data_IF_350687964105
#
_entry.id   IF_350687964105
#
_cell.length_a   1.000
_cell.length_b   1.000
_cell.length_c   1.000
_cell.angle_alpha   90.00
_cell.angle_beta   90.00
_cell.angle_gamma   90.00
#
_symmetry.space_group_name_H-M   'P 1'
#
loop_
_entity.id
_entity.type
_entity.pdbx_description
1 polymer ?
#
# COMPACT_ATOMS: atom_id res chain seq x y z
N UNK A 1 -8.36 25.32 0.62
CA UNK A 1 -9.45 25.84 0.54
C UNK A 1 -10.45 25.91 1.25
N UNK A 2 -10.58 26.33 2.66
CA UNK A 2 -11.00 26.72 3.60
C UNK A 2 -12.56 26.05 4.03
N UNK A 3 -12.48 25.00 4.52
CA UNK A 3 -14.20 24.31 5.10
C UNK A 3 -14.26 24.86 5.86
N UNK A 4 -15.28 26.24 6.40
CA UNK A 4 -16.42 25.96 7.45
C UNK A 4 -17.58 26.23 6.74
N UNK A 5 -18.59 25.35 7.31
CA UNK A 5 -19.44 26.20 8.05
C UNK A 5 -20.91 25.42 8.95
N UNK A 6 -20.29 24.10 9.68
CA UNK A 6 -21.54 23.19 9.96
C UNK A 6 -21.54 23.02 11.39
N UNK A 7 -20.70 23.10 12.30
CA UNK A 7 -20.43 22.57 13.72
C UNK A 7 -20.51 24.12 14.50
N UNK A 8 -20.48 25.25 14.03
CA UNK A 8 -20.07 26.40 14.43
C UNK A 8 -21.92 27.06 15.02
N UNK A 9 -22.59 26.99 13.99
CA UNK A 9 -24.06 26.88 14.53
C UNK A 9 -25.17 26.72 15.34
N UNK A 10 -24.50 25.16 15.60
CA UNK A 10 -25.16 24.43 16.96
C UNK A 10 -25.15 24.87 18.30
N UNK A 11 -23.63 25.07 18.59
CA UNK A 11 -22.95 25.60 19.99
C UNK A 11 -23.30 26.37 20.46
N UNK A 12 -23.38 27.01 19.77
CA UNK A 12 -23.62 29.05 19.93
C UNK A 12 -25.02 29.58 20.54
N UNK A 13 -26.03 28.78 20.03
CA UNK A 13 -27.38 29.06 20.83
C UNK A 13 -27.70 28.51 22.42
N UNK A 14 -27.49 27.79 22.53
CA UNK A 14 -27.19 27.58 24.25
C UNK A 14 -26.78 28.20 25.74
N UNK A 15 -25.34 28.88 25.24
CA UNK A 15 -24.89 29.31 26.08
C UNK A 15 -25.08 31.01 26.50
N UNK A 16 -26.00 31.10 25.93
CA UNK A 16 -26.74 32.93 26.65
C UNK A 16 -27.68 33.28 26.82
N UNK A 17 -27.77 32.32 28.19
CA UNK A 17 -28.93 32.86 28.89
C UNK A 17 -28.71 32.56 30.62
N UNK A 18 -27.79 33.88 31.20
CA UNK A 18 -27.79 34.04 32.62
C UNK A 18 -26.58 35.43 32.82
N UNK A 19 -27.26 36.48 32.06
CA UNK A 19 -26.67 37.90 32.78
C UNK A 19 -27.35 38.75 33.77
N UNK A 20 -27.08 38.72 34.97
CA UNK A 20 -28.28 40.09 35.90
C UNK A 20 -26.80 40.75 36.65
N UNK A 21 -26.73 41.60 36.62
CA UNK A 21 -26.10 42.86 36.82
C UNK A 21 -25.62 42.99 38.25
N UNK A 22 -24.97 44.07 39.08
CA UNK A 22 -24.49 44.40 40.37
C UNK A 22 -24.72 45.13 41.31
N UNK A 23 -24.13 45.48 42.66
CA UNK A 23 -23.88 46.36 42.57
C UNK A 23 -22.89 46.84 43.68
N UNK A 24 -21.98 47.72 43.62
CA UNK A 24 -20.89 48.38 44.50
C UNK A 24 -20.65 48.03 45.62
N UNK A 25 -19.80 47.64 46.36
CA UNK A 25 -18.97 49.09 47.65
C UNK A 25 -17.66 48.06 47.76
N UNK A 26 -16.65 49.19 47.99
CA UNK A 26 -15.33 49.06 48.83
C UNK A 26 -15.54 49.49 49.94
N UNK A 27 -14.46 49.35 50.71
CA UNK A 27 -13.09 49.27 50.83
C UNK A 27 -12.17 48.42 51.67
N UNK A 28 -11.11 48.14 51.48
CA UNK A 28 -10.12 48.24 52.45
C UNK A 28 -9.78 46.66 53.27
N UNK A 29 -7.85 45.89 52.51
CA UNK A 29 -7.64 45.60 54.01
C UNK A 29 -6.28 44.63 53.40
N UNK A 30 -5.22 44.96 53.51
CA UNK A 30 -4.05 44.42 53.24
C UNK A 30 -3.53 43.18 52.58
N UNK A 31 -2.47 43.29 51.87
CA UNK A 31 -2.20 41.99 51.12
C UNK A 31 -1.32 40.65 51.36
N UNK A 32 -2.87 40.09 51.22
CA UNK A 32 -2.50 38.45 51.51
C UNK A 32 -1.40 38.28 50.54
N UNK A 33 -0.62 36.96 50.46
CA UNK A 33 -0.21 36.19 49.61
C UNK A 33 -0.74 35.51 48.43
N UNK A 34 -0.70 35.05 46.94
CA UNK A 34 -1.68 34.59 46.59
C UNK A 34 -1.05 32.83 46.28
N UNK A 35 -2.25 32.12 47.62
CA UNK A 35 -1.96 30.77 47.32
C UNK A 35 -2.35 30.04 45.51
N UNK A 36 -1.59 30.19 44.85
CA UNK A 36 -1.34 29.40 43.98
C UNK A 36 -2.37 27.88 44.22
N UNK A 37 -3.36 27.58 44.01
CA UNK A 37 -4.47 26.77 44.03
C UNK A 37 -5.96 26.82 42.94
N UNK A 38 -5.64 26.57 42.12
CA UNK A 38 -6.40 26.44 40.68
C UNK A 38 -6.63 25.26 40.71
N UNK A 39 -7.21 24.55 41.14
CA UNK A 39 -7.99 23.42 40.13
C UNK A 39 -9.07 23.95 39.70
N UNK A 40 -8.75 24.48 38.36
CA UNK A 40 -9.62 25.15 37.45
C UNK A 40 -10.44 23.80 36.92
N UNK A 41 -11.86 24.15 37.16
CA UNK A 41 -12.59 22.75 36.40
C UNK A 41 -11.80 22.66 35.01
N UNK A 42 -11.53 22.14 34.39
CA UNK A 42 -10.83 21.43 32.76
C UNK A 42 -11.74 20.70 32.36
N UNK A 43 -12.43 21.07 31.07
CA UNK A 43 -13.10 19.50 30.69
C UNK A 43 -11.99 18.75 29.64
N UNK A 44 -13.02 17.54 30.21
CA UNK A 44 -11.83 16.38 29.71
C UNK A 44 -12.19 15.62 28.70
N UNK A 45 -11.38 15.28 27.85
CA UNK A 45 -11.88 13.79 27.34
C UNK A 45 -11.45 12.75 26.87
N UNK A 46 -11.79 11.50 26.25
CA UNK A 46 -11.83 10.47 26.71
C UNK A 46 -12.34 9.67 25.68
N UNK A 47 -11.05 8.88 25.05
CA UNK A 47 -11.66 8.00 23.79
C UNK A 47 -11.92 6.14 24.60
N UNK A 48 -12.74 5.98 23.51
CA UNK A 48 -13.01 4.40 23.91
C UNK A 48 -11.45 3.81 23.45
N UNK A 49 -11.84 2.48 23.85
CA UNK A 49 -10.50 1.46 23.96
C UNK A 49 -10.43 1.60 21.67
N UNK A 50 -11.46 1.06 21.58
CA UNK A 50 -11.08 0.99 19.74
C UNK A 50 -11.44 2.54 19.15
N UNK A 51 -11.26 3.69 19.84
CA UNK A 51 -11.66 5.17 19.57
C UNK A 51 -12.50 5.24 18.24
N UNK A 52 -13.67 4.61 17.98
CA UNK A 52 -14.41 4.89 17.71
C UNK A 52 -15.62 6.02 18.38
N UNK A 53 -15.71 6.56 19.62
CA UNK A 53 -16.15 6.94 20.08
C UNK A 53 -15.56 8.13 21.37
N UNK A 54 -15.87 9.03 21.77
CA UNK A 54 -15.43 9.94 22.40
C UNK A 54 -16.07 10.37 23.67
N UNK A 55 -15.69 10.80 24.82
CA UNK A 55 -16.80 11.16 25.58
C UNK A 55 -16.20 12.50 25.87
N UNK A 56 -16.66 13.92 26.11
CA UNK A 56 -16.27 14.84 26.51
C UNK A 56 -16.93 15.53 27.29
N UNK A 57 -16.06 15.51 28.77
CA UNK A 57 -16.89 16.05 29.94
C UNK A 57 -16.67 17.48 30.57
N UNK A 58 -17.36 17.95 29.85
CA UNK A 58 -17.22 19.83 30.43
C UNK A 58 -18.19 20.63 31.57
N UNK A 59 -16.96 20.52 32.77
CA UNK A 59 -17.77 21.23 33.79
C UNK A 59 -18.22 22.27 34.14
N UNK A 60 -19.20 22.56 34.93
CA UNK A 60 -19.99 23.53 34.43
C UNK A 60 -18.85 24.78 35.25
N UNK A 61 -19.08 26.14 34.80
CA UNK A 61 -17.86 27.25 34.65
C UNK A 61 -16.79 26.82 34.58
N UNK A 62 -16.29 25.88 33.07
CA UNK A 62 -15.12 25.77 32.23
C UNK A 62 -15.20 26.76 31.29
N UNK A 63 -13.71 27.27 31.23
CA UNK A 63 -13.67 28.62 30.51
C UNK A 63 -13.18 28.21 29.18
N UNK A 64 -13.34 27.03 28.90
CA UNK A 64 -13.13 26.69 27.64
C UNK A 64 -12.87 25.76 27.06
N UNK A 65 -13.59 25.34 25.84
CA UNK A 65 -13.68 23.54 25.03
C UNK A 65 -12.63 23.54 23.86
N UNK A 66 -12.00 24.90 23.63
CA UNK A 66 -11.32 24.74 22.32
C UNK A 66 -10.35 24.37 21.98
N UNK A 67 -9.30 23.81 23.42
CA UNK A 67 -8.18 22.92 23.19
C UNK A 67 -8.69 21.41 22.81
N UNK A 68 -9.76 21.29 23.60
CA UNK A 68 -10.47 20.00 22.95
C UNK A 68 -10.96 19.63 21.63
N UNK A 69 -11.71 20.87 21.38
CA UNK A 69 -12.19 20.47 19.87
C UNK A 69 -10.78 20.87 18.92
N UNK A 70 -9.63 21.36 19.37
CA UNK A 70 -8.47 21.77 18.32
C UNK A 70 -7.76 20.76 18.21
N UNK A 71 -8.01 19.79 19.38
CA UNK A 71 -7.15 18.19 19.61
C UNK A 71 -8.01 17.25 18.63
N UNK A 72 -9.36 17.63 18.72
CA UNK A 72 -10.29 16.33 17.35
C UNK A 72 -10.11 16.81 16.41
N UNK A 73 -9.76 18.15 16.43
CA UNK A 73 -9.72 18.23 14.72
C UNK A 73 -8.05 18.44 14.00
N UNK A 74 -7.25 18.21 14.78
CA UNK A 74 -5.86 18.48 15.01
C UNK A 74 -5.59 16.79 13.94
N UNK A 75 -6.32 16.04 15.04
CA UNK A 75 -5.74 14.56 14.96
C UNK A 75 -6.70 13.99 13.71
N UNK A 76 -5.87 13.62 12.42
CA UNK A 76 -6.14 12.90 11.21
C UNK A 76 -6.96 12.00 11.30
N UNK A 77 -7.14 11.76 12.69
CA UNK A 77 -7.94 10.25 13.59
C UNK A 77 -7.96 8.51 13.05
N UNK A 78 -6.98 9.23 12.29
CA UNK A 78 -6.42 7.43 10.89
C UNK A 78 -6.02 6.62 12.20
N UNK A 79 -5.72 7.15 12.96
CA UNK A 79 -4.89 5.67 14.21
C UNK A 79 -6.04 4.69 14.54
N UNK A 80 -7.00 4.98 14.35
CA UNK A 80 -8.36 4.23 14.12
C UNK A 80 -8.23 2.83 13.45
N UNK A 81 -7.75 3.34 12.25
CA UNK A 81 -7.50 2.05 11.15
C UNK A 81 -6.44 1.32 11.32
N UNK A 82 -5.81 1.37 12.72
CA UNK A 82 -4.64 0.42 13.02
C UNK A 82 -5.32 -0.79 13.45
N UNK A 83 -6.30 -0.62 13.74
CA UNK A 83 -7.36 -2.59 14.56
C UNK A 83 -7.44 -2.97 13.26
N UNK A 84 -7.74 -2.56 12.28
CA UNK A 84 -7.72 -3.32 11.30
C UNK A 84 -6.60 -4.26 10.27
N UNK A 85 -5.16 -3.08 10.69
CA UNK A 85 -4.36 -3.64 10.13
C UNK A 85 -3.39 -4.51 11.24
N UNK A 86 -3.44 -4.16 12.29
CA UNK A 86 -2.20 -4.58 13.66
C UNK A 86 -2.85 -6.33 13.18
N UNK A 87 -1.74 -7.26 13.42
CA UNK A 87 -1.75 -8.50 13.20
C UNK A 87 -2.91 -8.84 12.05
N UNK A 88 -3.33 -8.28 11.30
CA UNK A 88 -4.26 -8.76 9.74
C UNK A 88 -3.30 -8.89 8.94
N UNK A 89 -2.60 -7.51 8.69
CA UNK A 89 -1.53 -7.47 7.09
C UNK A 89 -0.28 -7.27 7.64
N UNK A 90 0.57 -7.79 6.99
CA UNK A 90 2.07 -7.80 7.06
C UNK A 90 2.79 -6.47 7.45
N UNK A 91 3.36 -6.16 8.73
CA UNK A 91 3.81 -5.07 9.43
C UNK A 91 4.19 -4.18 8.24
N UNK A 92 5.00 -4.64 7.06
CA UNK A 92 5.77 -3.53 5.84
C UNK A 92 5.09 -2.66 5.07
N UNK A 93 4.25 -3.39 5.06
CA UNK A 93 2.94 -3.34 4.50
C UNK A 93 1.75 -2.39 4.89
N UNK A 94 1.38 -2.17 5.63
CA UNK A 94 0.51 -1.62 6.66
C UNK A 94 0.47 -0.25 6.75
N UNK A 95 1.71 0.42 6.70
CA UNK A 95 1.48 2.01 6.04
C UNK A 95 0.69 2.13 5.10
N UNK A 96 1.11 1.40 3.86
CA UNK A 96 0.79 1.79 2.66
C UNK A 96 -0.78 1.12 2.27
N UNK A 97 -1.32 0.68 2.90
CA UNK A 97 -2.61 -0.22 2.97
C UNK A 97 -3.44 1.13 3.30
N UNK A 98 -2.81 1.57 4.63
CA UNK A 98 -3.94 2.66 5.57
C UNK A 98 -3.69 3.63 5.13
N UNK A 99 -2.55 3.81 4.27
CA UNK A 99 -2.86 5.35 2.91
C UNK A 99 -3.83 5.02 1.82
N UNK A 100 -3.66 4.00 0.97
CA UNK A 100 -4.96 2.89 0.17
C UNK A 100 -6.28 3.26 1.00
N UNK A 101 -6.55 2.74 1.79
CA UNK A 101 -8.21 3.36 3.31
C UNK A 101 -8.47 4.50 2.93
N UNK A 102 -7.42 5.18 3.54
CA UNK A 102 -7.49 6.95 3.63
C UNK A 102 -8.06 7.82 2.71
N UNK A 103 -7.33 7.02 1.67
CA UNK A 103 -7.50 7.71 0.15
C UNK A 103 -8.89 7.47 -0.39
N UNK A 104 -9.50 6.33 -0.08
CA UNK A 104 -10.73 5.62 -0.03
C UNK A 104 -11.59 5.77 0.68
N UNK A 105 -11.51 6.68 1.68
CA UNK A 105 -12.76 7.18 2.74
C UNK A 105 -13.18 8.70 2.15
N UNK A 106 -14.23 9.03 2.27
CA UNK A 106 -14.99 10.29 2.08
C UNK A 106 -14.44 10.96 2.66
N UNK A 107 -14.45 12.45 2.29
CA UNK A 107 -14.18 13.12 3.35
C UNK A 107 -14.89 13.73 4.51
N UNK A 108 -14.48 13.70 5.60
CA UNK A 108 -15.05 13.65 6.89
C UNK A 108 -15.40 12.71 7.42
N UNK A 109 -14.65 11.22 6.58
CA UNK A 109 -15.63 9.80 7.54
C UNK A 109 -14.81 9.58 8.99
N UNK A 110 -13.77 10.64 8.63
CA UNK A 110 -12.71 10.40 9.78
C UNK A 110 -13.00 11.37 11.25
N UNK A 111 -14.21 11.92 10.83
CA UNK A 111 -14.34 13.12 11.75
C UNK A 111 -15.50 12.70 12.80
N UNK A 112 -15.17 13.22 13.81
CA UNK A 112 -16.26 12.40 15.50
C UNK A 112 -17.12 13.66 14.71
N UNK A 113 -18.72 13.00 15.32
CA UNK A 113 -20.23 13.57 15.01
C UNK A 113 -20.31 13.71 16.43
N UNK A 114 -20.94 14.21 17.10
CA UNK A 114 -21.57 14.46 18.15
C UNK A 114 -23.33 13.60 17.89
N UNK A 115 -23.19 12.47 18.83
CA UNK A 115 -24.01 11.65 18.90
C UNK A 115 -24.90 11.84 20.21
N UNK A 116 -24.78 12.40 20.86
CA UNK A 116 -25.41 12.58 22.36
C UNK A 116 -25.29 13.88 23.09
N UNK A 117 -25.78 14.47 23.57
CA UNK A 117 -25.64 15.69 24.50
C UNK A 117 -26.77 15.59 25.74
N UNK A 118 -26.14 15.72 26.86
CA UNK A 118 -26.63 15.28 28.77
C UNK A 118 -26.11 16.14 29.56
N UNK A 119 -27.07 16.94 29.92
CA UNK A 119 -26.58 18.20 31.06
C UNK A 119 -26.84 17.63 32.20
N UNK A 120 -26.12 17.33 33.20
CA UNK A 120 -25.97 17.27 34.35
C UNK A 120 -25.45 18.17 35.55
N UNK A 121 -25.83 17.69 36.84
CA UNK A 121 -26.10 19.32 37.77
C UNK A 121 -24.81 20.04 37.76
N UNK A 122 -23.45 19.36 37.57
CA UNK A 122 -22.61 19.70 37.62
C UNK A 122 -21.61 20.04 36.61
N UNK A 123 -21.70 19.09 35.40
CA UNK A 123 -21.59 19.19 33.86
C UNK A 123 -21.99 18.53 33.11
N UNK A 124 -21.81 19.14 31.66
CA UNK A 124 -22.40 18.47 30.65
C UNK A 124 -21.71 17.48 30.07
N UNK A 125 -22.23 16.67 28.80
CA UNK A 125 -21.18 15.26 28.58
C UNK A 125 -21.82 15.57 27.05
N UNK A 126 -20.69 15.22 26.02
CA UNK A 126 -21.66 15.56 24.39
C UNK A 126 -20.47 13.72 24.73
N UNK A 127 -21.12 13.17 24.03
CA UNK A 127 -21.13 12.04 23.45
C UNK A 127 -20.55 12.02 21.98
N UNK A 128 -19.50 11.56 21.52
CA UNK A 128 -19.14 11.32 20.16
C UNK A 128 -18.65 10.67 19.32
N UNK A 129 -18.78 10.16 18.20
CA UNK A 129 -18.74 8.91 17.42
C UNK A 129 -18.54 9.19 15.88
N UNK A 130 -17.43 8.35 15.31
CA UNK A 130 -17.34 8.27 13.91
C UNK A 130 -18.40 7.11 13.46
N UNK A 131 -18.52 7.45 11.73
CA UNK A 131 -19.77 6.15 11.94
C UNK A 131 -18.60 5.17 11.10
N UNK A 132 -19.05 3.64 12.19
CA UNK A 132 -17.98 2.20 11.73
C UNK A 132 -18.79 2.14 10.51
N UNK A 133 -19.94 1.95 10.53
CA UNK A 133 -20.36 1.41 9.31
C UNK A 133 -20.02 1.94 8.11
N UNK A 134 -20.07 2.90 8.36
CA UNK A 134 -19.01 3.71 6.84
C UNK A 134 -17.88 3.13 6.56
N UNK A 135 -16.77 3.36 7.91
CA UNK A 135 -15.43 2.98 7.39
C UNK A 135 -15.23 1.59 7.17
N UNK A 136 -16.22 0.30 7.89
CA UNK A 136 -16.58 -0.46 7.42
C UNK A 136 -16.49 -1.27 6.41
N UNK A 137 -17.44 -0.85 5.69
CA UNK A 137 -18.21 -0.94 4.28
C UNK A 137 -16.67 -0.56 3.25
N UNK A 138 -15.71 0.14 3.78
CA UNK A 138 -14.72 0.17 2.72
C UNK A 138 -13.21 0.00 2.95
N UNK A 139 -13.03 -0.21 4.47
CA UNK A 139 -11.90 -0.63 5.03
C UNK A 139 -11.69 -2.46 4.96
N UNK A 140 -12.89 -2.80 5.62
CA UNK A 140 -12.99 -4.53 5.17
C UNK A 140 -12.77 -5.19 4.04
N UNK A 141 -13.47 -4.91 2.78
CA UNK A 141 -12.89 -5.50 1.79
C UNK A 141 -11.40 -5.05 1.10
N UNK A 142 -11.05 -4.06 1.10
CA UNK A 142 -9.77 -3.42 0.90
C UNK A 142 -8.75 -4.85 1.99
N UNK A 143 -8.74 -4.26 3.16
CA UNK A 143 -7.96 -5.37 4.33
C UNK A 143 -8.54 -6.96 3.74
N UNK A 144 -9.59 -6.99 3.69
CA UNK A 144 -9.67 -8.90 3.42
C UNK A 144 -8.68 -9.05 1.32
N UNK A 145 -8.66 -8.13 0.54
CA UNK A 145 -7.77 -8.16 -0.90
C UNK A 145 -6.47 -7.98 -0.42
N UNK A 146 -5.84 -7.66 0.72
CA UNK A 146 -4.41 -7.84 1.38
C UNK A 146 -4.59 -8.74 2.02
N UNK A 147 -5.59 -9.70 3.06
CA UNK A 147 -5.06 -10.85 3.65
C UNK A 147 -5.43 -12.15 2.89
N UNK A 148 -5.83 -11.86 1.78
CA UNK A 148 -6.14 -13.30 1.43
C UNK A 148 -4.53 -14.37 1.03
N UNK A 149 -4.52 -15.55 1.69
CA UNK A 149 -3.49 -15.94 1.47
C UNK A 149 -2.68 -16.16 -0.16
N UNK A 150 -1.31 -15.69 0.71
CA UNK A 150 -0.29 -15.50 -0.84
C UNK A 150 -0.66 -14.19 -1.45
N UNK A 151 -1.85 -13.42 -1.02
CA UNK A 151 -1.88 -12.02 -1.65
C UNK A 151 -0.63 -10.97 -1.07
N UNK A 152 0.54 -10.96 -0.70
CA UNK A 152 1.45 -10.06 0.03
C UNK A 152 1.52 -8.72 -1.36
N UNK A 153 1.19 -7.38 -1.10
CA UNK A 153 1.66 -6.42 -2.31
C UNK A 153 3.18 -6.91 -2.61
N UNK A 154 3.43 -6.57 -3.87
CA UNK A 154 4.87 -6.47 -4.56
C UNK A 154 5.33 -5.20 -4.14
N UNK A 155 5.88 -4.68 -2.60
CA UNK A 155 6.39 -3.23 -2.32
C UNK A 155 7.27 -2.78 -3.23
N UNK A 156 6.58 -1.54 -3.72
CA UNK A 156 7.09 -0.44 -4.74
C UNK A 156 9.09 -1.05 -4.28
N UNK A 157 9.75 -1.38 -5.47
CA UNK A 157 11.29 -1.08 -5.25
C UNK A 157 12.13 -0.03 -4.56
N UNK A 158 11.80 0.75 -4.59
CA UNK A 158 12.51 2.13 -4.53
C UNK A 158 12.90 2.40 -3.08
N UNK A 159 12.80 1.72 -2.07
CA UNK A 159 13.37 1.81 -1.17
C UNK A 159 15.30 1.86 -1.20
N UNK A 160 15.76 3.08 -1.31
CA UNK A 160 17.09 2.93 -1.27
C UNK A 160 18.02 2.74 -0.47
N UNK A 161 17.64 2.33 1.02
CA UNK A 161 18.63 1.78 2.09
C UNK A 161 18.67 0.11 2.28
N UNK A 162 18.05 -0.25 0.83
CA UNK A 162 18.48 -1.80 1.42
C UNK A 162 19.61 -2.83 1.01
N UNK A 163 19.92 -3.67 1.31
CA UNK A 163 21.16 -4.58 0.97
C UNK A 163 20.63 -5.92 0.46
N UNK A 164 20.65 -6.01 -0.95
CA UNK A 164 19.84 -7.25 -1.35
C UNK A 164 20.82 -8.25 -0.89
N UNK A 165 20.04 -9.55 -0.84
CA UNK A 165 20.51 -10.93 -0.08
C UNK A 165 22.17 -11.12 -1.47
N UNK A 166 22.90 -11.72 -0.68
CA UNK A 166 24.05 -12.29 -1.35
C UNK A 166 23.92 -13.10 -2.17
N UNK A 167 24.45 -13.31 -3.21
CA UNK A 167 24.13 -14.36 -4.48
C UNK A 167 24.36 -15.81 -4.10
N UNK A 168 25.41 -15.92 -3.16
CA UNK A 168 26.17 -16.87 -2.51
C UNK A 168 25.06 -17.77 -1.69
N UNK A 169 23.94 -17.32 -1.12
CA UNK A 169 22.98 -17.69 -0.06
C UNK A 169 22.11 -18.48 -0.86
N UNK A 170 21.61 -17.87 -2.05
CA UNK A 170 21.21 -18.54 -3.23
C UNK A 170 21.99 -19.64 -4.23
N UNK A 171 23.05 -20.07 -4.09
CA UNK A 171 23.50 -20.76 -5.31
C UNK A 171 22.74 -22.48 -5.03
N UNK A 172 22.02 -22.87 -4.25
CA UNK A 172 21.66 -24.21 -4.20
C UNK A 172 20.05 -23.85 -4.22
N UNK A 173 19.37 -22.65 -5.03
CA UNK A 173 18.44 -22.63 -5.82
C UNK A 173 18.25 -23.27 -7.04
N UNK A 174 17.92 -24.15 -7.25
CA UNK A 174 17.26 -24.70 -8.80
C UNK A 174 16.01 -24.62 -9.12
N UNK A 175 15.32 -23.74 -10.25
CA UNK A 175 14.20 -23.52 -10.67
C UNK A 175 13.96 -23.98 -11.98
N UNK A 176 12.95 -24.58 -12.49
CA UNK A 176 12.78 -24.51 -13.99
C UNK A 176 12.76 -23.74 -14.81
N UNK A 177 13.63 -24.01 -15.89
CA UNK A 177 13.32 -22.07 -16.97
C UNK A 177 12.18 -22.25 -17.31
N UNK A 178 11.42 -21.15 -17.59
CA UNK A 178 10.12 -20.85 -17.80
C UNK A 178 9.49 -21.37 -18.91
N UNK A 179 10.41 -21.28 -20.12
CA UNK A 179 10.07 -21.89 -21.37
C UNK A 179 11.01 -22.90 -21.73
N UNK A 180 10.49 -23.88 -22.22
CA UNK A 180 11.20 -25.07 -23.31
C UNK A 180 11.84 -24.20 -24.14
N UNK A 181 13.08 -25.08 -24.61
CA UNK A 181 13.65 -24.92 -25.19
C UNK A 181 14.99 -23.24 -25.67
N UNK A 182 14.81 -22.82 -24.19
CA UNK A 182 15.72 -21.67 -24.04
C UNK A 182 16.57 -21.70 -22.76
N UNK A 183 17.65 -20.82 -23.48
CA UNK A 183 18.86 -20.52 -22.06
C UNK A 183 18.29 -18.69 -21.45
N UNK A 184 19.04 -18.68 -20.36
CA UNK A 184 19.84 -17.68 -20.47
C UNK A 184 20.54 -16.49 -21.29
N UNK A 185 19.96 -15.51 -21.62
CA UNK A 185 20.47 -14.95 -22.47
C UNK A 185 21.82 -14.13 -21.86
N UNK A 186 22.75 -13.92 -22.93
CA UNK A 186 23.74 -13.66 -22.73
C UNK A 186 24.00 -11.88 -22.69
N UNK A 187 23.29 -11.50 -23.53
CA UNK A 187 23.36 -10.35 -23.62
C UNK A 187 22.90 -9.21 -22.24
N UNK A 188 23.96 -8.72 -21.80
CA UNK A 188 23.29 -7.94 -20.85
C UNK A 188 22.20 -6.77 -20.63
N UNK A 189 21.68 -6.30 -21.47
CA UNK A 189 20.33 -5.90 -21.72
C UNK A 189 19.30 -6.21 -21.28
N UNK A 190 19.33 -8.18 -21.43
CA UNK A 190 18.31 -8.81 -21.30
C UNK A 190 18.03 -9.42 -20.33
N UNK A 191 18.80 -8.75 -19.31
CA UNK A 191 19.18 -9.60 -17.44
C UNK A 191 18.98 -8.45 -16.30
N UNK A 192 18.97 -8.69 -15.12
CA UNK A 192 18.76 -7.45 -13.86
C UNK A 192 19.63 -6.76 -14.08
N UNK A 193 19.62 -5.62 -13.55
CA UNK A 193 20.36 -4.16 -13.48
C UNK A 193 20.59 -3.66 -14.83
N UNK A 194 19.75 -4.20 -15.76
CA UNK A 194 19.95 -3.30 -17.29
C UNK A 194 19.58 -1.73 -17.43
N UNK A 195 20.41 -0.89 -17.90
CA UNK A 195 19.21 0.36 -17.63
C UNK A 195 17.65 0.16 -18.48
N UNK A 196 16.81 0.90 -18.28
CA UNK A 196 15.98 1.35 -19.05
C UNK A 196 15.46 2.96 -19.21
N UNK A 197 16.22 3.58 -20.00
CA UNK A 197 16.07 4.93 -19.75
C UNK A 197 15.06 5.63 -20.67
N UNK A 198 14.80 4.49 -21.38
CA UNK A 198 13.13 5.44 -22.09
C UNK A 198 11.95 5.22 -20.95
N UNK A 199 12.33 4.51 -19.84
CA UNK A 199 11.02 4.45 -18.73
C UNK A 199 11.95 5.65 -17.06
N UNK A 200 12.95 5.65 -17.37
CA UNK A 200 13.85 6.14 -16.06
C UNK A 200 13.97 5.23 -14.91
N UNK A 201 14.00 3.68 -15.72
CA UNK A 201 14.21 2.68 -14.27
C UNK A 201 15.48 1.98 -14.48
N UNK A 202 14.92 0.74 -13.75
CA UNK A 202 16.09 -0.38 -14.42
C UNK A 202 15.11 -1.97 -14.36
N UNK A 203 16.05 -2.75 -15.39
CA UNK A 203 15.51 -4.18 -15.46
C UNK A 203 15.30 -4.71 -14.62
N UNK A 204 14.10 -5.11 -14.07
CA UNK A 204 14.21 -6.62 -12.52
C UNK A 204 14.69 -8.13 -13.08
N UNK A 205 14.20 -8.45 -14.25
CA UNK A 205 14.36 -9.69 -14.51
C UNK A 205 14.87 -9.93 -15.58
N UNK A 206 14.65 -10.81 -16.35
CA UNK A 206 15.19 -11.62 -17.51
C UNK A 206 14.26 -11.78 -18.50
N UNK A 207 14.59 -11.31 -19.97
CA UNK A 207 13.74 -11.01 -21.03
C UNK A 207 14.08 -12.39 -21.74
N UNK A 208 13.57 -13.22 -22.01
CA UNK A 208 13.56 -14.90 -22.66
C UNK A 208 12.65 -14.33 -24.15
N UNK A 209 13.85 -14.39 -24.95
CA UNK A 209 13.25 -14.34 -26.22
C UNK A 209 12.64 -15.36 -26.71
N UNK A 210 11.30 -15.23 -27.22
CA UNK A 210 10.51 -17.30 -27.29
C UNK A 210 9.33 -15.80 -28.70
N UNK A 211 8.90 -17.08 -29.26
CA UNK A 211 7.93 -16.70 -30.07
C UNK A 211 6.80 -16.30 -29.35
N UNK A 212 5.86 -15.64 -30.24
CA UNK A 212 4.95 -15.44 -30.05
C UNK A 212 4.10 -16.48 -29.63
N UNK A 213 3.14 -16.55 -27.97
CA UNK A 213 2.74 -18.50 -27.87
C UNK A 213 3.26 -19.12 -27.67
N UNK A 214 4.18 -19.06 -27.26
CA UNK A 214 5.17 -20.16 -26.49
C UNK A 214 4.24 -20.28 -25.24
N UNK A 215 4.31 -21.56 -24.67
CA UNK A 215 4.07 -22.03 -23.87
C UNK A 215 4.65 -21.66 -22.48
N UNK A 216 4.05 -21.09 -21.37
CA UNK A 216 5.00 -20.22 -20.38
C UNK A 216 4.64 -21.30 -19.04
N UNK A 217 5.62 -21.34 -18.49
CA UNK A 217 5.12 -22.45 -17.47
C UNK A 217 5.93 -22.10 -15.82
N UNK A 218 4.84 -22.64 -14.84
CA UNK A 218 5.70 -22.24 -13.45
C UNK A 218 6.98 -22.58 -13.32
N UNK A 219 8.00 -22.30 -12.76
CA UNK A 219 9.26 -22.45 -12.52
C UNK A 219 9.47 -23.09 -10.36
N UNK A 220 8.33 -23.02 -10.36
CA UNK A 220 8.33 -23.37 -8.55
C UNK A 220 7.06 -24.05 -8.63
N UNK A 221 6.59 -25.03 -7.34
CA UNK A 221 5.32 -24.68 -6.64
C UNK A 221 4.47 -23.07 -6.50
N UNK A 222 3.73 -22.77 -6.33
CA UNK A 222 3.00 -22.01 -5.59
C UNK A 222 1.64 -22.03 -5.60
N UNK A 223 1.14 -20.22 -5.24
CA UNK A 223 0.12 -20.29 -5.41
C UNK A 223 0.14 -18.70 -5.91
N UNK A 224 -0.98 -18.47 -6.93
CA UNK A 224 -1.17 -17.66 -7.50
C UNK A 224 -2.08 -16.42 -7.20
N UNK A 225 -1.03 -15.18 -6.95
CA UNK A 225 -1.51 -13.86 -6.44
C UNK A 225 -2.48 -13.13 -7.17
N UNK A 226 -2.01 -13.04 -8.25
CA UNK A 226 -2.71 -12.25 -9.71
C UNK A 226 -2.56 -12.82 -10.65
N UNK A 227 -3.02 -12.67 -11.66
CA UNK A 227 -3.71 -13.29 -13.06
C UNK A 227 -4.62 -12.35 -13.62
N UNK A 228 -3.48 -11.67 -14.54
CA UNK A 228 -4.31 -9.96 -15.57
C UNK A 228 -5.04 -10.80 -16.47
N UNK A 229 -6.25 -11.40 -16.55
CA UNK A 229 -6.98 -11.93 -17.61
C UNK A 229 -8.01 -10.96 -18.14
N UNK A 230 -8.43 -9.49 -17.61
CA UNK A 230 -8.77 -8.56 -18.30
C UNK A 230 -7.90 -7.81 -18.99
N UNK A 231 -6.34 -7.48 -19.00
CA UNK A 231 -5.48 -6.67 -19.50
C UNK A 231 -6.26 -5.86 -20.75
N UNK A 232 -6.11 -4.81 -20.85
CA UNK A 232 -6.67 -4.46 -21.78
C UNK A 232 -5.40 -3.28 -22.26
N UNK A 233 -4.99 -3.83 -23.53
CA UNK A 233 -3.64 -2.96 -24.19
C UNK A 233 -4.37 -1.31 -24.32
N UNK A 234 -2.94 -0.32 -23.48
CA UNK A 234 -3.01 0.79 -23.73
C UNK A 234 -3.24 1.48 -25.20
N UNK A 235 -3.18 2.83 -25.18
CA UNK A 235 -2.93 3.26 -26.98
C UNK A 235 -1.87 3.93 -26.49
N UNK A 236 -0.69 4.33 -28.02
CA UNK A 236 0.53 4.25 -27.87
C UNK A 236 0.77 5.65 -27.78
N UNK A 237 -0.73 6.67 -27.53
CA UNK A 237 -0.13 8.14 -27.53
C UNK A 237 -0.35 8.18 -26.21
N UNK A 238 -1.40 7.16 -25.09
CA UNK A 238 -0.84 6.71 -23.91
C UNK A 238 0.22 7.01 -23.27
N UNK A 239 0.84 6.12 -23.83
CA UNK A 239 1.70 5.32 -23.46
C UNK A 239 3.06 6.56 -23.69
N UNK A 240 2.99 6.94 -24.44
CA UNK A 240 4.22 8.21 -24.42
C UNK A 240 4.05 9.23 -23.14
N UNK A 241 2.55 9.66 -23.49
CA UNK A 241 2.24 10.70 -21.46
C UNK A 241 3.01 9.81 -20.94
N UNK A 242 2.74 8.73 -20.00
CA UNK A 242 2.86 7.52 -19.08
C UNK A 242 4.60 7.95 -18.90
N UNK A 243 5.06 7.66 -20.32
CA UNK A 243 6.77 7.86 -19.87
C UNK A 243 7.30 9.14 -20.16
N UNK A 244 6.52 9.85 -20.33
CA UNK A 244 7.44 11.34 -20.45
C UNK A 244 6.90 11.82 -19.18
N UNK A 245 5.88 11.39 -18.56
CA UNK A 245 5.45 11.63 -16.97
C UNK A 245 6.86 11.30 -16.39
N UNK A 246 6.85 9.86 -16.54
CA UNK A 246 7.91 9.35 -15.86
C UNK A 246 9.05 9.74 -15.86
N UNK A 247 9.82 10.58 -17.12
CA UNK A 247 10.70 11.33 -16.89
C UNK A 247 10.58 12.29 -16.42
N UNK A 248 9.61 13.10 -16.06
CA UNK A 248 9.63 14.58 -15.28
C UNK A 248 9.86 14.15 -14.09
N UNK A 249 9.41 12.88 -13.50
CA UNK A 249 9.28 11.94 -12.27
C UNK A 249 10.89 11.93 -11.72
N UNK A 250 11.73 11.26 -12.99
CA UNK A 250 12.62 11.08 -12.58
C UNK A 250 13.00 9.24 -12.35
N UNK A 251 11.64 8.51 -12.60
CA UNK A 251 11.54 7.62 -11.87
C UNK A 251 9.98 7.03 -12.65
N UNK A 252 10.02 5.60 -12.98
CA UNK A 252 8.36 4.80 -13.35
C UNK A 252 7.70 4.81 -11.93
N UNK A 253 6.77 5.43 -11.66
CA UNK A 253 5.96 4.49 -10.02
C UNK A 253 5.75 3.32 -10.54
N UNK A 254 5.71 2.46 -9.43
CA UNK A 254 5.31 1.06 -9.64
C UNK A 254 3.89 0.95 -9.79
N UNK A 255 3.23 1.77 -9.60
CA UNK A 255 1.18 1.49 -10.32
C UNK A 255 1.75 1.38 -11.79
N UNK A 256 2.34 2.46 -12.06
CA UNK A 256 2.62 2.42 -13.48
C UNK A 256 3.50 1.32 -14.35
N UNK A 257 4.46 0.54 -13.73
CA UNK A 257 5.39 -0.42 -13.81
C UNK A 257 4.65 -1.59 -14.30
N UNK A 258 3.75 -1.86 -13.01
CA UNK A 258 3.03 -3.32 -12.65
C UNK A 258 1.60 -3.39 -13.47
N UNK A 259 1.01 -2.14 -13.78
CA UNK A 259 0.03 -2.85 -14.52
C UNK A 259 -0.22 -1.86 -15.87
N UNK A 260 0.47 -1.33 -16.53
CA UNK A 260 0.67 -0.73 -17.51
C UNK A 260 1.89 -1.32 -18.42
N UNK A 261 2.81 -1.02 -18.21
CA UNK A 261 4.50 -1.78 -18.38
C UNK A 261 4.30 -3.36 -18.09
N UNK A 262 4.54 -3.96 -17.52
CA UNK A 262 4.34 -5.31 -17.71
C UNK A 262 3.48 -5.99 -18.45
N UNK A 263 2.21 -5.33 -18.82
CA UNK A 263 1.13 -5.72 -19.32
C UNK A 263 0.55 -7.01 -18.66
N UNK A 264 0.03 -7.98 -19.50
CA UNK A 264 -0.43 -9.48 -19.31
C UNK A 264 0.11 -10.27 -18.53
N UNK A 265 0.00 -9.92 -17.24
CA UNK A 265 0.77 -10.78 -15.93
C UNK A 265 0.19 -12.00 -15.52
N UNK A 266 1.03 -13.18 -14.75
CA UNK A 266 0.75 -13.80 -13.40
C UNK A 266 2.10 -13.83 -12.82
N UNK A 267 1.40 -13.38 -11.34
CA UNK A 267 2.35 -13.68 -10.27
C UNK A 267 1.63 -14.56 -9.87
N UNK A 268 3.02 -15.54 -8.86
CA UNK A 268 3.09 -16.78 -7.92
C UNK A 268 3.93 -16.49 -7.05
N UNK A 269 3.22 -16.82 -6.07
CA UNK A 269 3.75 -16.86 -4.29
C UNK A 269 4.23 -18.26 -4.02
N UNK A 270 5.40 -18.49 -4.26
CA UNK A 270 6.39 -19.89 -3.49
C UNK A 270 6.58 -20.22 -2.12
N UNK A 271 6.21 -18.87 -1.24
CA UNK A 271 6.37 -18.85 0.27
C UNK A 271 8.07 -18.58 0.32
N UNK A 272 7.74 -19.31 1.71
CA UNK A 272 9.71 -18.65 2.46
C UNK A 272 10.34 -20.61 2.10
N UNK A 273 9.74 -21.35 1.11
CA UNK A 273 10.43 -22.77 1.56
C UNK A 273 11.21 -22.80 -0.02
N UNK A 274 11.29 -21.73 -0.86
CA UNK A 274 12.47 -21.54 -2.01
C UNK A 274 13.97 -21.10 -1.22
N UNK A 275 13.58 -20.29 -0.51
CA UNK A 275 15.10 -19.09 0.20
C UNK A 275 14.91 -19.30 1.76
N UNK A 276 15.81 -19.81 1.71
CA UNK A 276 15.53 -19.32 3.49
C UNK A 276 15.20 -17.97 4.31
N UNK A 277 14.53 -17.24 4.97
CA UNK A 277 14.46 -16.14 5.32
C UNK A 277 13.55 -14.79 4.58
N UNK A 278 13.15 -15.44 3.14
CA UNK A 278 12.88 -14.76 2.30
C UNK A 278 11.50 -14.96 1.55
N UNK A 279 10.53 -14.50 1.50
CA UNK A 279 9.16 -14.88 0.90
C UNK A 279 9.88 -14.62 -0.88
N UNK A 280 8.99 -15.47 -1.49
CA UNK A 280 9.52 -15.55 -2.97
C UNK A 280 8.16 -15.61 -4.00
N UNK A 281 8.16 -14.14 -4.42
CA UNK A 281 7.42 -14.00 -5.66
C UNK A 281 7.94 -14.25 -7.14
N UNK A 282 7.58 -14.80 -8.07
CA UNK A 282 7.74 -14.94 -9.29
C UNK A 282 6.52 -13.94 -10.16
N UNK A 283 7.37 -13.54 -11.38
CA UNK A 283 6.12 -12.55 -12.15
C UNK A 283 6.70 -12.94 -13.36
N UNK A 284 5.48 -13.33 -14.61
CA UNK A 284 5.67 -13.75 -15.38
C UNK A 284 4.86 -12.58 -16.15
N UNK A 285 5.15 -11.76 -17.64
CA UNK A 285 5.04 -10.37 -17.58
C UNK A 285 4.74 -10.96 -19.35
N UNK A 286 4.21 -9.78 -19.82
CA UNK A 286 4.14 -9.95 -21.28
C UNK A 286 3.38 -10.97 -22.40
N UNK A 287 2.42 -11.37 -21.36
CA UNK A 287 1.59 -12.92 -21.83
C UNK A 287 0.53 -12.15 -23.08
N UNK A 288 0.35 -13.24 -24.17
CA UNK A 288 -0.66 -13.24 -24.82
C UNK A 288 -1.82 -13.85 -24.48
N UNK A 289 -1.48 -14.48 -23.69
CA UNK A 289 -3.24 -15.46 -23.41
C UNK A 289 -2.41 -16.17 -21.42
N UNK A 290 -3.42 -16.04 -20.84
CA UNK A 290 -3.47 -16.56 -19.46
C UNK A 290 -4.46 -17.97 -20.05
N UNK A 291 -3.94 -19.09 -19.18
CA UNK A 291 -5.00 -20.27 -18.94
C UNK A 291 -6.45 -20.23 -18.44
N UNK A 292 -7.15 -20.20 -18.44
CA UNK A 292 -8.79 -19.98 -17.62
C UNK A 292 -8.30 -20.75 -15.98
N UNK A 293 -7.88 -21.52 -16.46
CA UNK A 293 -8.00 -22.78 -14.48
C UNK A 293 -6.68 -21.39 -13.46
N UNK A 294 -5.56 -20.66 -14.16
CA UNK A 294 -4.88 -19.85 -13.43
C UNK A 294 -5.73 -18.49 -12.99
N UNK A 295 -6.22 -18.49 -11.82
CA UNK A 295 -6.77 -17.76 -11.10
C UNK A 295 -6.20 -17.65 -9.49
N UNK A 296 -6.73 -16.08 -9.21
CA UNK A 296 -6.21 -15.87 -7.85
C UNK A 296 -6.63 -16.88 -6.55
N UNK A 297 -5.31 -17.40 -5.62
CA UNK A 297 -5.72 -19.05 -4.81
C UNK A 297 -5.83 -19.45 -5.45
N UNK A 298 -5.48 -19.93 -6.84
CA UNK A 298 -5.71 -21.37 -7.28
C UNK A 298 -3.32 -21.53 -6.83
N UNK A 299 -3.57 -22.66 -7.20
CA UNK A 299 -2.09 -24.03 -6.66
C UNK A 299 -1.70 -24.12 -8.08
N UNK A 300 -0.34 -23.96 -8.46
CA UNK A 300 0.13 -24.28 -9.66
C UNK A 300 1.34 -24.92 -8.85
N UNK A 301 2.11 -26.43 -9.92
CA UNK A 301 2.71 -27.23 -9.65
C UNK A 301 4.64 -26.44 -10.65
N UNK A 302 5.34 -27.13 -10.09
CA UNK A 302 6.54 -26.63 -10.99
C UNK A 302 6.47 -27.23 -12.10
N UNK A 303 6.62 -26.80 -13.43
CA UNK A 303 6.48 -26.91 -14.71
C UNK A 303 5.03 -26.92 -15.58
N UNK A 304 3.88 -26.56 -15.02
CA UNK A 304 2.65 -26.68 -14.98
C UNK A 304 2.42 -25.17 -16.26
N UNK A 305 1.89 -25.38 -17.25
CA UNK A 305 1.64 -24.51 -18.42
C UNK A 305 0.51 -23.56 -17.82
N UNK A 306 1.18 -22.08 -17.40
CA UNK A 306 -0.33 -20.86 -16.97
C UNK A 306 -0.48 -20.09 -18.01
N UNK A 307 -0.18 -19.92 -19.22
CA UNK A 307 -0.08 -19.41 -20.34
C UNK A 307 0.57 -19.33 -21.69
N UNK A 308 0.45 -18.41 -22.42
CA UNK A 308 1.39 -18.12 -23.39
C UNK A 308 2.38 -16.63 -23.57
N UNK A 309 3.77 -16.90 -24.36
CA UNK A 309 4.63 -15.35 -23.83
C UNK A 309 3.78 -14.58 -24.96
N UNK A 310 4.08 -13.57 -24.98
CA UNK A 310 3.35 -12.55 -25.75
C UNK A 310 4.58 -11.25 -25.98
N UNK A 311 3.69 -10.03 -26.17
CA UNK A 311 4.47 -8.66 -26.13
C UNK A 311 3.24 -7.42 -25.63
N UNK A 312 2.33 -7.70 -24.76
CA UNK A 312 1.68 -6.77 -23.82
C UNK A 312 2.57 -6.02 -22.93
N UNK A 313 1.59 -4.46 -23.00
CA UNK A 313 2.58 -3.62 -22.43
C UNK A 313 3.22 -3.17 -23.18
N UNK A 314 3.83 -3.47 -24.07
CA UNK A 314 5.27 -2.80 -25.05
C UNK A 314 4.90 -2.05 -26.09
N UNK A 315 5.97 -1.31 -26.61
CA UNK A 315 5.36 -0.18 -27.57
C UNK A 315 4.88 -0.84 -28.90
N UNK A 316 5.49 -2.40 -29.41
CA UNK A 316 4.87 -2.90 -30.04
C UNK A 316 3.65 -3.18 -30.25
N UNK A 317 3.10 -3.68 -28.67
CA UNK A 317 1.86 -4.03 -28.82
C UNK A 317 1.09 -2.85 -28.75
N UNK A 318 1.04 -2.02 -28.10
CA UNK A 318 0.19 -0.32 -28.33
C UNK A 318 0.06 -0.05 -29.91
N UNK A 319 0.86 -0.60 -31.17
CA UNK A 319 0.77 -0.55 -32.19
C UNK A 319 0.18 -1.68 -32.85
N UNK A 320 -0.25 -2.69 -32.25
CA UNK A 320 -0.72 -3.83 -32.46
C UNK A 320 -0.23 -5.02 -33.30
N UNK A 321 1.09 -4.49 -33.07
CA UNK A 321 2.37 -5.00 -33.88
C UNK A 321 2.61 -6.44 -32.92
N UNK A 322 2.86 -7.88 -33.12
CA UNK A 322 3.34 -9.03 -32.57
C UNK A 322 5.00 -9.34 -32.37
N UNK A 323 6.13 -8.34 -33.14
CA UNK A 323 7.17 -7.75 -33.08
C UNK A 323 7.77 -7.95 -31.67
N UNK A 324 8.75 -8.25 -31.03
CA UNK A 324 9.61 -8.24 -30.43
C UNK A 324 8.15 -8.98 -28.64
N UNK A 325 8.18 -10.30 -29.48
CA UNK A 325 7.63 -11.40 -28.45
C UNK A 325 8.89 -12.25 -27.37
N UNK A 326 8.38 -11.75 -26.07
CA UNK A 326 9.67 -12.09 -25.24
C UNK A 326 8.86 -12.73 -24.25
N UNK A 327 9.76 -13.52 -23.02
CA UNK A 327 8.56 -13.86 -21.67
C UNK A 327 9.51 -12.96 -20.97
N UNK A 328 9.09 -11.71 -20.23
CA UNK A 328 9.54 -10.88 -19.11
C UNK A 328 9.39 -11.48 -17.59
N UNK A 329 10.69 -12.23 -17.05
CA UNK A 329 10.58 -12.83 -15.83
C UNK A 329 11.24 -12.33 -14.71
N UNK A 330 10.55 -12.22 -13.53
CA UNK A 330 11.31 -11.51 -12.58
C UNK A 330 10.95 -12.45 -11.09
N UNK A 331 12.08 -12.82 -10.11
CA UNK A 331 12.44 -13.13 -8.99
C UNK A 331 11.88 -12.14 -7.71
N UNK A 332 11.43 -12.04 -7.22
CA UNK A 332 11.24 -11.20 -5.97
C UNK A 332 11.79 -11.76 -4.73
N UNK A 333 12.46 -11.07 -3.80
CA UNK A 333 12.59 -11.80 -2.58
C UNK A 333 11.95 -10.63 -1.60
N UNK A 334 11.17 -10.61 -0.70
CA UNK A 334 10.50 -10.17 0.09
C UNK A 334 11.42 -10.84 2.11
N UNK A 335 11.81 -9.74 3.05
CA UNK A 335 11.95 -9.89 4.10
C UNK A 335 11.37 -8.93 5.11
N UNK A 336 11.55 -8.56 6.04
CA UNK A 336 11.09 -7.52 7.40
C UNK A 336 12.24 -6.28 6.81
N UNK A 337 13.13 -6.80 5.55
CA UNK A 337 14.58 -5.45 5.61
C UNK A 337 13.62 -4.81 4.38
N UNK A 338 12.69 -5.47 4.06
CA UNK A 338 12.35 -4.78 2.08
C UNK A 338 12.07 -6.12 1.45
N UNK A 339 12.08 -5.53 0.01
CA UNK A 339 11.76 -6.16 -1.31
C UNK A 339 13.04 -5.93 -1.88
N UNK A 340 13.27 -6.97 -2.85
CA UNK A 340 14.73 -7.05 -3.42
C UNK A 340 14.15 -7.69 -5.53
N UNK A 341 14.60 -7.75 -6.18
CA UNK A 341 14.82 -8.36 -7.17
C UNK A 341 16.14 -9.56 -7.68
N UNK A 342 15.81 -10.50 -8.13
CA UNK A 342 17.22 -11.21 -8.19
C UNK A 342 18.24 -10.88 -8.73
N UNK A 343 19.18 -10.77 -8.05
CA UNK A 343 20.40 -10.14 -8.67
C UNK A 343 20.87 -8.63 -8.41
N UNK A 344 19.92 -8.07 -7.85
CA UNK A 344 19.54 -6.33 -7.61
C UNK A 344 21.14 -6.21 -7.26
N UNK A 345 21.71 -4.89 -7.95
CA UNK A 345 23.12 -4.42 -7.71
C UNK A 345 24.41 -5.21 -8.31
N UNK A 346 24.23 -6.66 -8.59
CA UNK A 346 24.93 -7.37 -8.91
C UNK A 346 26.27 -7.14 -10.16
N UNK A 347 27.16 -7.24 -10.33
CA UNK A 347 27.65 -6.88 -11.84
C UNK A 347 27.60 -8.14 -12.47
N UNK A 348 27.77 -8.17 -13.87
CA UNK A 348 27.19 -8.73 -15.05
C UNK A 348 28.27 -10.44 -14.77
N UNK A 349 29.48 -9.89 -14.61
CA UNK A 349 30.54 -11.57 -14.52
C UNK A 349 30.01 -12.07 -13.58
N UNK A 350 29.26 -11.61 -12.38
CA UNK A 350 28.85 -12.42 -11.67
C UNK A 350 27.48 -13.06 -11.12
N UNK A 351 26.21 -12.51 -12.12
CA UNK A 351 25.18 -12.34 -12.22
C UNK A 351 25.09 -13.43 -13.65
N UNK A 352 25.46 -13.39 -14.73
CA UNK A 352 25.44 -14.26 -15.54
C UNK A 352 25.51 -15.59 -15.33
N UNK A 353 26.76 -16.03 -14.53
CA UNK A 353 27.17 -17.54 -14.16
C UNK A 353 26.10 -18.09 -13.44
N UNK A 354 25.54 -17.00 -12.39
CA UNK A 354 25.05 -17.34 -11.18
C UNK A 354 23.15 -18.01 -12.27
N UNK A 355 22.95 -17.00 -12.70
CA UNK A 355 21.52 -17.31 -13.46
C UNK A 355 21.35 -18.37 -14.53
N UNK A 356 22.57 -18.47 -15.08
CA UNK A 356 22.51 -19.60 -15.87
C UNK A 356 22.88 -21.25 -15.09
N UNK A 357 23.32 -21.34 -13.35
CA UNK A 357 23.12 -22.40 -12.77
C UNK A 357 21.97 -21.70 -12.31
N UNK A 358 20.95 -21.20 -12.00
CA UNK A 358 19.90 -21.39 -11.12
C UNK A 358 18.95 -22.33 -12.33
N UNK A 359 18.88 -22.27 -13.30
CA UNK A 359 18.16 -22.69 -14.03
C UNK A 359 18.20 -23.91 -14.39
N UNK A 360 17.51 -25.56 -14.33
CA UNK A 360 17.62 -26.66 -14.97
C UNK A 360 16.13 -26.83 -15.80
N UNK A 361 16.57 -27.42 -16.90
CA UNK A 361 15.43 -28.25 -18.16
C UNK A 361 14.31 -28.93 -17.84
N UNK A 362 14.52 -29.85 -16.31
CA UNK A 362 13.95 -31.09 -15.62
C UNK A 362 13.51 -30.66 -14.49
#
# INVERSE_FOLDING_TARGET
>A
MIRLPYLYSLVFLSLFTGCSTPPDSSPSGSPKTPSFGTTGNVSILTFSEDKFSATVTIPHGSQSIDPIFTKLMADDNSDVLDQYLDGTVNENIAPEIKDVIIASLPDGALDYRVTEFTTAPSSSILQLALDRNLIEEIVLPIIKKYTYPGAVPILPLFSVSITPPILNDLKRLKLLIPCENVSVPKQQLLLPNAPRAYRHGTHRGIDFYVNWGTPVRAVADGVITRAEHDYKEMSADFRLDVLDDAKILGRTPSDVFEHLLLGQAVYIDHGFDLVPGYRVVTIYAHMSHINSSITVGSTVRRGEVIGQSGNTGTKDSTLKKKTGAHLHWEMILQNKGGEYYLGQGEQYEVLYPFLTNLFTNR
#
